data_IF_182672404626
#
_entry.id   IF_182672404626
#
_cell.length_a   1.000
_cell.length_b   1.000
_cell.length_c   1.000
_cell.angle_alpha   90.00
_cell.angle_beta   90.00
_cell.angle_gamma   90.00
#
_symmetry.space_group_name_H-M   'P 1'
#
loop_
_entity.id
_entity.type
_entity.pdbx_description
1 polymer ?
#
# COMPACT_ATOMS: atom_id res chain seq x y z
N UNK A 1 -20.03 -22.71 -8.60
CA UNK A 1 -20.66 -21.62 -7.91
C UNK A 1 -20.18 -20.12 -8.51
N UNK A 2 -20.58 -19.40 -8.87
CA UNK A 2 -19.69 -17.87 -8.63
C UNK A 2 -18.94 -18.06 -7.56
N UNK A 3 -17.71 -17.50 -6.84
CA UNK A 3 -17.13 -17.43 -6.05
C UNK A 3 -17.30 -15.80 -5.66
N UNK A 4 -17.94 -15.11 -4.21
CA UNK A 4 -18.89 -13.87 -4.47
C UNK A 4 -17.57 -13.05 -3.26
N UNK A 5 -16.91 -13.94 -2.70
CA UNK A 5 -16.16 -13.11 -1.58
C UNK A 5 -15.14 -12.19 -2.01
N UNK A 6 -14.74 -11.25 -1.25
CA UNK A 6 -13.23 -10.36 -1.76
C UNK A 6 -12.20 -10.66 -0.48
N UNK A 7 -11.07 -10.98 -0.31
CA UNK A 7 -10.48 -10.86 0.50
C UNK A 7 -9.39 -9.88 0.67
N UNK A 8 -9.69 -8.83 1.68
CA UNK A 8 -8.47 -7.43 1.61
C UNK A 8 -6.92 -8.04 2.15
N UNK A 9 -6.37 -7.52 1.67
CA UNK A 9 -4.88 -8.04 1.99
C UNK A 9 -4.07 -7.22 2.59
N UNK A 10 -3.61 -6.34 3.59
CA UNK A 10 -3.14 -5.35 3.89
C UNK A 10 -1.51 -6.22 3.80
N UNK A 11 -0.65 -5.12 3.26
CA UNK A 11 0.65 -5.54 3.16
C UNK A 11 1.27 -5.17 4.32
N UNK A 12 1.24 -5.00 5.40
CA UNK A 12 1.68 -5.05 6.73
C UNK A 12 1.58 -5.83 7.51
N UNK A 13 -0.06 -6.52 7.61
CA UNK A 13 -0.62 -7.50 8.59
C UNK A 13 0.75 -8.95 8.90
N UNK A 14 0.95 -9.35 7.47
CA UNK A 14 1.54 -10.71 7.67
C UNK A 14 3.11 -10.74 7.17
N UNK A 15 3.32 -9.66 6.82
CA UNK A 15 5.17 -9.59 6.78
C UNK A 15 6.04 -9.36 8.24
N UNK A 16 5.28 -8.98 9.14
CA UNK A 16 5.87 -9.11 10.48
C UNK A 16 6.22 -10.41 10.90
N UNK A 17 5.89 -11.65 10.64
CA UNK A 17 5.56 -12.83 11.24
C UNK A 17 7.37 -13.47 10.14
N UNK A 18 7.40 -12.90 9.20
CA UNK A 18 8.30 -13.90 8.83
C UNK A 18 9.75 -12.53 7.83
N UNK A 19 10.88 -12.38 8.80
CA UNK A 19 11.82 -11.51 8.30
C UNK A 19 13.45 -12.57 8.75
N UNK A 20 13.74 -11.85 7.78
CA UNK A 20 13.94 -11.65 6.37
C UNK A 20 12.65 -12.52 5.74
N UNK A 21 11.81 -11.56 4.88
CA UNK A 21 10.71 -12.57 4.22
C UNK A 21 11.22 -13.28 2.85
N UNK A 22 11.56 -14.23 2.47
CA UNK A 22 11.96 -14.49 0.77
C UNK A 22 10.56 -14.33 0.02
N UNK A 23 11.25 -14.54 -1.63
CA UNK A 23 10.18 -14.90 -2.42
C UNK A 23 9.15 -15.90 -2.42
N UNK A 24 9.38 -16.75 -1.56
CA UNK A 24 9.14 -18.48 -1.58
C UNK A 24 7.76 -17.92 -0.53
N UNK A 25 8.25 -17.57 0.86
CA UNK A 25 7.54 -17.38 1.99
C UNK A 25 6.69 -16.13 1.65
N UNK A 26 7.08 -15.36 0.88
CA UNK A 26 5.68 -14.55 0.53
C UNK A 26 4.88 -15.19 -0.72
N UNK A 27 4.98 -15.63 -1.63
CA UNK A 27 3.88 -16.86 -2.11
C UNK A 27 3.51 -17.64 -1.76
N UNK A 28 3.95 -18.31 -0.25
CA UNK A 28 3.14 -19.24 0.32
C UNK A 28 2.09 -18.92 1.26
N UNK A 29 2.11 -17.60 1.58
CA UNK A 29 0.79 -17.00 2.31
C UNK A 29 -0.39 -16.50 1.62
N UNK A 30 -0.44 -16.57 0.01
CA UNK A 30 -1.32 -16.82 -0.51
C UNK A 30 -2.16 -17.97 -1.02
N UNK A 31 -1.50 -18.80 -0.53
CA UNK A 31 -1.73 -20.28 -0.82
C UNK A 31 -2.77 -21.04 0.01
N UNK A 32 -3.18 -19.71 1.17
CA UNK A 32 -4.64 -20.29 1.80
C UNK A 32 -5.43 -19.63 1.43
N UNK A 33 -5.90 -18.42 -0.08
CA UNK A 33 -6.56 -18.71 -0.64
C UNK A 33 -7.12 -19.54 -2.10
N UNK A 34 -6.08 -20.74 -2.37
CA UNK A 34 -6.13 -21.52 -3.62
C UNK A 34 -7.27 -22.10 -3.75
N UNK A 35 -7.65 -22.55 -2.26
CA UNK A 35 -9.11 -23.94 -2.17
C UNK A 35 -10.50 -23.15 -2.14
N UNK A 36 -10.19 -21.81 -1.13
CA UNK A 36 -10.99 -21.05 -0.71
C UNK A 36 -12.52 -20.07 -1.46
N UNK A 37 -13.62 -19.52 -0.96
CA UNK A 37 -14.62 -19.33 -1.69
C UNK A 37 -14.22 -17.74 -1.97
N UNK A 38 -12.85 -17.37 -1.82
CA UNK A 38 -12.42 -16.13 -2.09
C UNK A 38 -12.14 -15.84 -3.87
N UNK A 39 -13.27 -14.91 -4.29
CA UNK A 39 -12.96 -15.23 -6.04
C UNK A 39 -11.78 -14.08 -6.06
N UNK A 40 -11.87 -13.12 -5.33
CA UNK A 40 -10.65 -12.00 -5.59
C UNK A 40 -10.12 -11.54 -4.61
N UNK A 41 -8.78 -11.00 -4.46
CA UNK A 41 -8.08 -10.50 -3.76
C UNK A 41 -7.82 -9.18 -3.89
N UNK A 42 -8.03 -8.76 -3.25
CA UNK A 42 -7.19 -7.06 -2.96
C UNK A 42 -6.27 -6.42 -2.46
N UNK A 43 -4.89 -6.28 -2.78
CA UNK A 43 -3.78 -6.35 -2.54
C UNK A 43 -3.72 -4.98 -2.06
N UNK A 44 -3.46 -4.19 -1.08
CA UNK A 44 -3.68 -2.99 -0.69
C UNK A 44 -1.73 -2.34 -1.00
N UNK A 45 -1.91 -1.20 -1.91
CA UNK A 45 -0.58 -0.57 -1.96
C UNK A 45 -0.15 0.47 -1.00
N UNK A 46 -0.77 0.47 0.70
CA UNK A 46 -0.26 1.53 1.52
C UNK A 46 -1.80 2.60 1.27
N UNK A 47 -1.35 3.34 0.65
CA UNK A 47 -2.56 4.80 0.39
C UNK A 47 -1.95 6.39 0.63
N UNK A 48 -2.49 7.03 0.56
CA UNK A 48 -2.05 8.25 0.33
C UNK A 48 -0.99 8.65 -0.25
N UNK A 49 0.02 9.00 0.08
CA UNK A 49 1.53 9.01 -0.54
C UNK A 49 2.35 7.80 -0.39
N UNK A 50 1.88 6.82 0.01
CA UNK A 50 2.26 5.81 0.79
C UNK A 50 2.57 4.43 -0.21
N UNK A 51 3.29 3.45 -0.55
CA UNK A 51 3.77 2.65 -1.57
C UNK A 51 4.54 1.74 -1.07
N UNK A 52 4.14 0.37 -1.72
CA UNK A 52 5.15 -0.97 -1.51
C UNK A 52 5.47 -1.45 -2.76
N UNK A 53 6.14 -0.82 -3.49
CA UNK A 53 6.41 -0.68 -4.88
C UNK A 53 7.56 0.10 -5.29
N UNK A 54 8.17 -0.04 -6.37
CA UNK A 54 9.20 0.66 -6.97
C UNK A 54 8.46 1.69 -7.83
N UNK A 55 8.03 2.71 -7.15
CA UNK A 55 7.45 4.27 -7.57
C UNK A 55 7.85 5.23 -8.20
N UNK A 56 7.43 6.11 -9.23
CA UNK A 56 7.80 7.29 -9.45
C UNK A 56 7.13 8.51 -8.64
N UNK A 57 5.93 8.48 -7.83
CA UNK A 57 5.29 9.52 -7.39
C UNK A 57 5.24 9.01 -6.07
N UNK A 58 4.96 8.10 -5.50
CA UNK A 58 4.75 6.95 -4.05
C UNK A 58 5.60 7.31 -2.93
N UNK A 59 5.77 6.90 -1.78
CA UNK A 59 7.20 7.05 -0.98
C UNK A 59 7.07 5.92 -0.50
N UNK A 60 8.06 5.31 -0.20
CA UNK A 60 8.20 3.51 0.70
C UNK A 60 8.23 4.34 2.08
N UNK A 61 7.36 3.51 3.48
CA UNK A 61 7.60 3.95 4.92
C UNK A 61 8.70 3.42 5.26
N UNK A 62 9.43 4.72 5.94
CA UNK A 62 10.91 4.84 6.08
C UNK A 62 11.96 5.91 5.54
N UNK A 63 11.15 6.40 4.13
CA UNK A 63 12.18 7.26 3.76
C UNK A 63 12.36 8.43 4.40
N UNK A 64 11.61 8.93 5.15
CA UNK A 64 11.81 10.07 5.64
C UNK A 64 12.18 9.70 7.20
N UNK A 65 11.95 8.66 7.97
CA UNK A 65 13.09 8.61 9.01
C UNK A 65 12.75 6.97 8.76
N UNK A 66 14.29 6.50 9.53
CA UNK A 66 15.02 5.53 9.47
C UNK A 66 14.64 4.69 10.99
N UNK A 67 13.84 5.39 11.98
CA UNK A 67 13.72 4.97 13.27
C UNK A 67 12.05 4.72 13.08
N UNK A 68 11.74 3.29 12.93
CA UNK A 68 10.28 2.49 12.96
C UNK A 68 9.89 2.83 14.28
N UNK A 69 8.67 2.97 14.50
CA UNK A 69 7.89 3.10 16.06
C UNK A 69 7.83 1.69 16.57
N UNK A 70 7.60 0.63 15.39
CA UNK A 70 7.74 -0.59 16.03
C UNK A 70 8.34 -1.34 15.37
N UNK A 71 9.31 -2.67 15.81
CA UNK A 71 10.46 -2.95 15.09
C UNK A 71 9.68 -3.94 13.79
N UNK A 72 8.56 -4.22 14.35
CA UNK A 72 7.92 -4.86 13.11
C UNK A 72 7.30 -4.17 11.90
N UNK A 73 7.31 -2.71 12.00
CA UNK A 73 7.43 -1.64 10.67
C UNK A 73 8.50 -2.21 10.01
N UNK A 74 10.03 -1.92 11.08
CA UNK A 74 11.10 -1.91 10.25
C UNK A 74 11.40 -3.09 9.43
N UNK A 75 10.53 -4.32 9.60
CA UNK A 75 11.09 -5.15 9.15
C UNK A 75 10.10 -5.52 7.80
N UNK A 76 9.09 -4.54 7.64
CA UNK A 76 7.96 -4.85 6.83
C UNK A 76 8.89 -3.58 5.39
N UNK A 77 9.47 -2.56 6.24
CA UNK A 77 10.26 -1.47 5.03
C UNK A 77 11.36 -2.47 4.54
N UNK A 78 12.21 -2.90 5.50
CA UNK A 78 13.14 -3.79 4.96
C UNK A 78 12.88 -4.81 4.16
N UNK A 79 11.73 -5.29 3.75
CA UNK A 79 11.35 -6.75 3.15
C UNK A 79 10.85 -5.71 1.95
N UNK A 80 10.66 -4.67 2.04
CA UNK A 80 9.92 -3.95 0.92
C UNK A 80 11.10 -3.35 -0.66
N UNK A 81 12.16 -3.21 0.80
CA UNK A 81 13.16 -2.25 -0.20
C UNK A 81 14.05 -3.43 -0.65
N UNK A 82 14.89 -5.02 0.09
CA UNK A 82 15.29 -5.88 -0.19
C UNK A 82 14.41 -6.42 -1.64
N UNK A 83 13.26 -6.88 -1.60
CA UNK A 83 12.55 -6.88 -2.91
C UNK A 83 12.55 -6.19 -3.99
N UNK A 84 12.45 -4.60 -4.03
CA UNK A 84 12.98 -3.74 -4.77
C UNK A 84 14.56 -3.70 -5.48
N UNK A 85 15.31 -4.15 -4.51
CA UNK A 85 17.00 -3.98 -4.79
C UNK A 85 17.17 -5.32 -5.58
N UNK A 86 16.54 -6.41 -5.53
CA UNK A 86 16.59 -7.82 -6.33
C UNK A 86 15.95 -7.69 -7.62
N UNK A 87 15.18 -6.28 -8.12
CA UNK A 87 14.56 -6.36 -9.25
C UNK A 87 12.67 -6.70 -9.61
N UNK A 88 12.73 -7.30 -7.89
CA UNK A 88 10.90 -7.78 -7.71
C UNK A 88 10.31 -6.44 -6.80
N UNK A 89 9.05 -6.53 -6.41
CA UNK A 89 7.94 -5.62 -5.37
C UNK A 89 6.87 -7.02 -5.31
N UNK A 90 6.21 -6.72 -4.06
CA UNK A 90 5.15 -7.08 -3.38
C UNK A 90 4.54 -6.91 -4.00
N UNK A 91 3.63 -5.86 -4.57
CA UNK A 91 2.53 -5.81 -5.76
C UNK A 91 3.09 -6.70 -7.14
N UNK A 92 3.67 -6.98 -7.22
CA UNK A 92 3.83 -8.06 -8.93
C UNK A 92 4.10 -9.32 -8.14
N UNK A 93 4.59 -9.55 -7.32
CA UNK A 93 4.14 -10.78 -6.77
C UNK A 93 3.30 -11.18 -6.29
N UNK A 94 1.63 -10.16 -5.92
CA UNK A 94 0.89 -10.88 -5.30
C UNK A 94 -0.06 -11.06 -6.97
N UNK A 95 -0.28 -10.15 -8.12
CA UNK A 95 -0.76 -10.25 -8.79
C UNK A 95 -0.02 -11.93 -9.36
N UNK A 96 0.87 -12.11 -9.58
CA UNK A 96 1.18 -13.67 -9.99
C UNK A 96 0.82 -14.40 -8.87
N UNK A 97 0.44 -14.20 -7.94
CA UNK A 97 0.21 -15.35 -6.95
C UNK A 97 -1.32 -15.77 -7.22
N UNK A 98 -2.16 -14.06 -7.33
CA UNK A 98 -3.59 -14.04 -7.72
C UNK A 98 -3.71 -15.24 -9.17
N UNK A 99 -3.09 -14.93 -9.96
CA UNK A 99 -3.15 -15.41 -11.47
C UNK A 99 -3.29 -16.59 -11.03
N UNK A 100 -1.97 -17.28 -10.59
CA UNK A 100 -1.17 -18.56 -10.59
C UNK A 100 -2.65 -19.23 -9.80
N UNK A 101 -3.58 -18.96 -8.98
CA UNK A 101 -4.95 -19.58 -8.49
C UNK A 101 -6.13 -19.65 -8.86
N UNK A 102 -6.00 -18.45 -10.45
CA UNK A 102 -7.13 -18.44 -11.08
C UNK A 102 -8.04 -17.58 -10.20
N UNK A 103 -7.33 -17.05 -9.31
CA UNK A 103 -8.29 -15.71 -9.09
C UNK A 103 -8.16 -14.25 -9.54
N UNK A 104 -9.14 -13.33 -9.10
CA UNK A 104 -9.13 -11.97 -9.59
C UNK A 104 -8.26 -11.05 -8.60
N UNK A 105 -7.74 -9.93 -9.30
CA UNK A 105 -6.81 -9.50 -8.18
C UNK A 105 -7.07 -8.06 -8.59
N UNK A 106 -7.39 -7.09 -7.49
CA UNK A 106 -7.44 -5.79 -7.08
C UNK A 106 -6.57 -5.01 -6.58
N UNK A 107 -6.18 -4.09 -7.07
CA UNK A 107 -5.05 -3.04 -6.12
C UNK A 107 -6.39 -2.19 -4.95
N UNK A 108 -5.99 -2.27 -3.67
CA UNK A 108 -6.73 -1.35 -2.85
C UNK A 108 -5.51 -0.66 -2.77
N UNK A 109 -6.15 0.92 -2.38
CA UNK A 109 -5.79 1.58 -2.07
C UNK A 109 -6.65 2.72 -1.03
N UNK A 110 -6.00 3.21 0.27
CA UNK A 110 -6.62 3.89 1.20
C UNK A 110 -6.63 5.28 0.97
N UNK A 111 -7.50 6.32 0.53
CA UNK A 111 -7.46 7.31 -0.17
C UNK A 111 -6.82 8.31 0.83
N UNK A 112 -7.26 8.11 2.08
CA UNK A 112 -6.72 9.14 3.19
C UNK A 112 -6.01 9.40 3.53
N UNK A 113 -4.90 7.99 3.92
CA UNK A 113 -3.66 7.94 4.41
C UNK A 113 -2.71 8.58 3.89
N UNK A 114 -2.34 9.92 4.07
CA UNK A 114 -1.30 10.72 4.09
C UNK A 114 -0.15 10.72 5.38
N UNK A 115 -0.57 10.57 5.97
CA UNK A 115 0.20 10.60 7.29
C UNK A 115 -0.25 9.51 8.66
N UNK A 116 0.40 8.72 9.03
CA UNK A 116 0.01 8.14 10.30
C UNK A 116 -0.29 9.10 11.37
N UNK A 117 -0.99 8.44 12.59
CA UNK A 117 -0.93 9.21 13.93
C UNK A 117 0.22 9.61 14.69
N UNK A 118 -0.08 10.26 15.47
CA UNK A 118 1.42 10.77 16.45
C UNK A 118 2.50 9.41 16.98
N UNK A 119 3.43 9.42 16.91
CA UNK A 119 4.11 7.62 17.48
C UNK A 119 4.48 7.20 15.83
N UNK A 120 3.93 7.67 14.91
CA UNK A 120 4.52 6.65 13.82
C UNK A 120 4.28 7.75 12.67
N UNK A 121 4.14 8.91 12.64
CA UNK A 121 3.89 9.86 11.51
C UNK A 121 5.30 10.55 10.61
N UNK A 122 6.54 10.57 11.64
CA UNK A 122 7.77 10.96 10.83
C UNK A 122 7.98 9.12 9.84
N UNK A 123 7.45 8.31 10.30
CA UNK A 123 8.37 6.77 9.57
C UNK A 123 6.34 6.46 8.77
N UNK A 124 5.65 6.39 8.84
CA UNK A 124 4.71 6.57 7.88
C UNK A 124 3.89 7.87 7.40
N UNK A 125 4.92 8.67 7.21
CA UNK A 125 4.68 10.62 6.40
C UNK A 125 4.99 10.57 4.83
N UNK A 126 4.24 10.42 3.50
CA UNK A 126 4.35 10.59 2.15
C UNK A 126 5.17 11.95 2.23
N UNK A 127 6.27 11.78 1.26
CA UNK A 127 7.02 12.96 0.85
C UNK A 127 5.97 14.23 0.56
N UNK A 128 5.33 13.91 -0.11
CA UNK A 128 4.46 14.84 -1.19
C UNK A 128 3.57 15.51 0.33
N UNK A 129 3.22 14.74 1.19
CA UNK A 129 2.20 15.65 2.66
C UNK A 129 3.09 16.02 3.36
N UNK A 130 4.16 15.95 3.43
CA UNK A 130 5.27 16.97 4.23
C UNK A 130 5.72 17.99 3.32
N UNK A 131 5.93 18.13 1.92
CA UNK A 131 6.51 19.09 1.19
C UNK A 131 5.23 20.02 0.85
N UNK A 132 3.67 19.86 0.71
CA UNK A 132 2.77 20.58 0.74
C UNK A 132 1.97 20.85 1.67
N UNK A 133 2.62 21.53 2.74
CA UNK A 133 1.58 21.88 4.11
C UNK A 133 -0.15 22.54 3.33
N UNK A 134 0.38 23.52 2.33
CA UNK A 134 -0.71 23.67 1.74
C UNK A 134 -2.09 22.99 1.04
N UNK A 135 -1.53 22.11 0.95
CA UNK A 135 -2.75 20.76 0.48
C UNK A 135 -3.70 20.53 1.38
N UNK A 136 -2.87 20.58 2.56
CA UNK A 136 -4.09 19.86 4.09
C UNK A 136 -5.09 20.23 4.19
N UNK A 137 -6.06 19.29 4.43
CA UNK A 137 -7.35 19.53 5.05
C UNK A 137 -7.10 20.07 6.26
N UNK A 138 -8.06 21.17 6.67
CA UNK A 138 -8.43 21.44 7.92
C UNK A 138 -9.97 20.84 8.80
N UNK A 139 -9.80 20.64 9.80
CA UNK A 139 -10.96 20.44 10.55
C UNK A 139 -12.01 22.21 11.02
N UNK A 140 -12.73 21.53 11.35
CA UNK A 140 -13.69 22.74 11.47
C UNK A 140 -12.90 23.98 12.58
N UNK A 141 -12.55 23.67 13.56
CA UNK A 141 -11.85 24.89 14.29
C UNK A 141 -10.55 25.37 13.26
N UNK A 142 -10.12 24.82 12.26
CA UNK A 142 -8.94 25.55 11.93
C UNK A 142 -7.84 24.41 12.06
N UNK A 143 -7.98 23.38 12.84
CA UNK A 143 -6.60 22.92 12.76
C UNK A 143 -6.27 22.22 11.63
N UNK A 144 -5.04 21.63 11.04
CA UNK A 144 -4.65 21.07 10.30
C UNK A 144 -4.92 19.44 10.55
N UNK A 145 -5.72 18.81 9.40
CA UNK A 145 -5.87 17.26 9.58
C UNK A 145 -4.85 16.52 8.81
N UNK A 146 -4.39 15.49 9.54
CA UNK A 146 -3.63 13.86 8.83
C UNK A 146 -3.86 13.89 7.57
N UNK A 147 -4.50 14.41 6.88
CA UNK A 147 -5.37 13.99 5.43
C UNK A 147 -5.09 15.36 4.29
N UNK A 148 -4.63 15.16 3.36
CA UNK A 148 -4.83 16.53 2.23
C UNK A 148 -6.23 16.29 1.86
N UNK A 149 -6.33 17.70 0.88
CA UNK A 149 -7.91 17.98 0.65
C UNK A 149 -7.98 17.15 -0.83
N UNK A 150 -9.32 16.67 -1.17
CA UNK A 150 -8.97 16.49 -2.44
C UNK A 150 -9.83 17.48 -3.27
N UNK A 151 -10.02 18.69 -2.80
CA UNK A 151 -10.44 19.61 -3.36
C UNK A 151 -9.39 20.51 -4.19
N UNK A 152 -8.08 19.91 -3.87
CA UNK A 152 -6.94 20.48 -4.46
C UNK A 152 -6.95 20.06 -5.49
N UNK A 153 -6.34 20.22 -6.77
CA UNK A 153 -6.07 19.26 -8.17
C UNK A 153 -5.04 18.51 -7.81
N UNK A 154 -4.20 19.46 -7.47
CA UNK A 154 -1.93 18.83 -7.79
C UNK A 154 -2.58 17.48 -6.62
N UNK A 155 -3.20 17.25 -5.50
CA UNK A 155 -4.06 16.19 -4.84
C UNK A 155 -3.91 15.28 -5.61
N UNK A 156 -5.36 15.28 -6.36
CA UNK A 156 -5.61 14.05 -7.38
C UNK A 156 -4.90 14.18 -8.05
N UNK A 157 -4.27 14.82 -8.66
CA UNK A 157 -3.35 14.11 -9.92
C UNK A 157 -1.72 13.34 -9.15
N UNK A 158 -1.77 13.66 -8.17
CA UNK A 158 -0.80 12.78 -7.42
C UNK A 158 -0.76 11.49 -7.53
N UNK A 159 -2.70 11.19 -6.70
CA UNK A 159 -3.24 9.63 -6.53
C UNK A 159 -3.43 9.51 -7.75
N UNK A 160 -4.06 9.66 -8.55
CA UNK A 160 -4.02 9.65 -9.80
C UNK A 160 -2.84 8.61 -10.23
N UNK A 161 -1.81 9.46 -10.55
CA UNK A 161 -0.34 9.45 -11.27
C UNK A 161 0.45 7.85 -10.26
N UNK A 162 0.01 7.51 -9.37
CA UNK A 162 0.08 6.48 -8.14
C UNK A 162 -1.07 5.59 -8.78
N UNK A 163 -1.91 5.53 -8.56
CA UNK A 163 -2.96 4.13 -9.49
C UNK A 163 -2.54 3.87 -10.44
N UNK A 164 -2.44 5.01 -11.64
CA UNK A 164 -1.81 4.88 -12.86
C UNK A 164 -0.58 3.96 -13.04
N UNK A 165 0.25 4.24 -12.15
CA UNK A 165 1.42 3.30 -12.13
C UNK A 165 1.09 1.57 -12.14
N UNK A 166 -0.04 1.18 -11.34
CA UNK A 166 -0.19 0.47 -10.78
C UNK A 166 -0.93 -0.61 -11.85
N UNK A 167 -1.37 0.12 -13.08
CA UNK A 167 -2.10 -0.42 -14.32
C UNK A 167 -0.88 -1.47 -15.00
N UNK A 168 0.41 -0.79 -14.70
CA UNK A 168 1.40 -1.81 -15.44
C UNK A 168 1.56 -3.34 -14.52
N UNK A 169 0.94 -3.48 -13.77
CA UNK A 169 0.49 -5.23 -13.10
C UNK A 169 -0.70 -5.68 -13.97
N UNK A 170 -1.30 -4.89 -14.74
CA UNK A 170 -2.77 -5.54 -15.25
C UNK A 170 -3.42 -6.05 -14.22
N UNK A 171 -4.09 -5.35 -13.21
CA UNK A 171 -4.82 -5.62 -12.19
C UNK A 171 -6.30 -5.64 -12.74
N UNK A 172 -7.41 -6.95 -12.01
CA UNK A 172 -8.28 -6.85 -12.70
C UNK A 172 -9.61 -5.44 -12.36
N UNK A 173 -8.94 -4.82 -11.40
CA UNK A 173 -9.80 -3.52 -10.71
C UNK A 173 -8.94 -2.98 -9.77
N UNK A 174 -9.27 -1.71 -9.50
CA UNK A 174 -8.89 -0.91 -8.12
C UNK A 174 -9.97 -0.84 -7.06
N UNK A 175 -9.86 -1.11 -5.93
CA UNK A 175 -10.52 -0.77 -5.24
C UNK A 175 -10.07 0.62 -3.91
N UNK A 176 -10.85 1.56 -3.60
CA UNK A 176 -10.54 3.33 -2.97
C UNK A 176 -11.25 2.77 -2.36
N UNK A 177 -10.57 2.79 -0.80
CA UNK A 177 -11.16 2.83 0.74
C UNK A 177 -10.99 4.46 0.95
N UNK A 178 -12.45 4.63 1.53
CA UNK A 178 -12.44 6.00 2.06
C UNK A 178 -12.82 5.62 3.92
N UNK A 179 -12.13 6.08 4.82
CA UNK A 179 -12.36 6.25 5.47
C UNK A 179 -11.98 7.31 6.51
#
# INVERSE_FOLDING_TARGET
SKKKLIATLDAFSWIHQNYPTTKEEFLEDFEHYRDSDFGTLSWQIIGGGLVNYPSKYGTIPGELSEVPARTGDGYVTQSIKKFIERGEDHTKLAVQAARSMNKKIFIGFRAQAFQATPAFEDYFTSKFYRDHPEYRAYDRDGTPAMRMSYAVPQVREHIYNILRETLAYKPDGIEIIYF
#
